data_IF_058851719949
#
_entry.id   IF_058851719949
#
_cell.length_a   1.000
_cell.length_b   1.000
_cell.length_c   1.000
_cell.angle_alpha   90.00
_cell.angle_beta   90.00
_cell.angle_gamma   90.00
#
_symmetry.space_group_name_H-M   'P 1'
#
loop_
_entity.id
_entity.type
_entity.pdbx_description
1 polymer ?
#
# COMPACT_ATOMS: atom_id res chain seq x y z
N UNK A 1 0.30 -2.25 -5.36
CA UNK A 1 0.00 -3.88 -5.20
C UNK A 1 -1.35 -3.41 -3.93
N UNK A 2 -2.12 -4.05 -3.65
CA UNK A 2 -3.27 -4.05 -3.33
C UNK A 2 -3.40 -5.27 -1.74
N UNK A 3 -3.98 -4.97 -0.74
CA UNK A 3 -3.85 -5.61 0.90
C UNK A 3 -5.11 -5.73 1.18
N UNK A 4 -5.71 -6.72 1.71
CA UNK A 4 -6.44 -7.04 2.48
C UNK A 4 -5.72 -7.21 3.98
N UNK A 5 -5.83 -6.41 4.84
CA UNK A 5 -5.69 -6.86 6.53
C UNK A 5 -6.68 -7.07 7.06
N UNK A 6 -6.52 -8.80 7.82
CA UNK A 6 -7.12 -8.92 8.48
C UNK A 6 -6.67 -8.16 10.24
N UNK A 7 -7.43 -7.52 10.72
CA UNK A 7 -7.25 -7.16 12.07
C UNK A 7 -7.99 -8.51 13.27
N UNK A 8 -7.08 -8.67 14.45
CA UNK A 8 -7.45 -9.33 15.54
C UNK A 8 -6.22 -9.46 16.36
N UNK A 9 -6.69 -10.09 17.50
CA UNK A 9 -6.05 -10.21 18.69
C UNK A 9 -5.19 -11.69 18.95
N UNK A 10 -5.68 -12.84 18.08
CA UNK A 10 -4.91 -13.93 17.86
C UNK A 10 -4.73 -13.89 16.06
N UNK A 11 -3.60 -14.75 16.32
CA UNK A 11 -2.86 -14.14 15.02
C UNK A 11 -2.91 -16.01 14.22
N UNK A 12 -3.81 -16.81 15.25
CA UNK A 12 -3.92 -17.44 14.46
C UNK A 12 -5.11 -17.66 13.78
N UNK A 13 -6.13 -17.25 14.39
CA UNK A 13 -7.81 -16.96 14.03
C UNK A 13 -7.47 -15.93 12.73
N UNK A 14 -6.77 -15.11 12.89
CA UNK A 14 -6.55 -13.75 11.34
C UNK A 14 -5.65 -14.26 10.33
N UNK A 15 -4.56 -15.41 10.86
CA UNK A 15 -4.19 -16.42 9.75
C UNK A 15 -5.23 -16.73 9.09
N UNK A 16 -6.19 -17.89 9.28
CA UNK A 16 -6.87 -18.77 8.48
C UNK A 16 -8.42 -17.79 8.12
N UNK A 17 -8.47 -16.59 8.85
CA UNK A 17 -9.31 -16.07 7.85
C UNK A 17 -8.78 -15.07 6.72
N UNK A 18 -7.56 -15.03 6.85
CA UNK A 18 -6.61 -14.40 5.71
C UNK A 18 -6.79 -15.71 4.41
N UNK A 19 -6.05 -17.26 5.22
CA UNK A 19 -6.21 -18.20 4.15
C UNK A 19 -7.94 -18.32 3.25
N UNK A 20 -8.75 -17.79 3.46
CA UNK A 20 -10.27 -17.85 3.56
C UNK A 20 -10.66 -16.76 2.83
N UNK A 21 -10.02 -15.20 2.90
CA UNK A 21 -10.44 -14.47 2.03
C UNK A 21 -9.21 -14.83 0.48
N UNK A 22 -8.13 -15.56 0.54
CA UNK A 22 -6.90 -15.63 -0.40
C UNK A 22 -8.01 -16.56 -1.25
N UNK A 23 -8.39 -17.58 -0.54
CA UNK A 23 -9.42 -18.71 -1.61
C UNK A 23 -10.72 -17.91 -2.13
N UNK A 24 -10.95 -17.04 -1.69
CA UNK A 24 -12.14 -16.26 -2.29
C UNK A 24 -12.27 -15.27 -3.50
N UNK A 25 -10.76 -14.61 -2.86
CA UNK A 25 -9.80 -13.79 -4.15
C UNK A 25 -9.60 -14.70 -5.41
N UNK A 26 -8.99 -15.52 -4.98
CA UNK A 26 -8.31 -16.42 -6.76
C UNK A 26 -9.43 -16.65 -7.30
N UNK A 27 -10.80 -16.58 -6.66
CA UNK A 27 -12.45 -16.68 -7.58
C UNK A 27 -12.52 -15.30 -8.52
N UNK A 28 -11.91 -14.16 -7.84
CA UNK A 28 -12.06 -12.66 -8.72
C UNK A 28 -11.31 -12.89 -10.28
N UNK A 29 -11.62 -12.36 -11.23
CA UNK A 29 -11.08 -12.57 -12.43
C UNK A 29 -10.58 -11.47 -13.00
N UNK A 30 -9.00 -11.26 -12.68
CA UNK A 30 -8.28 -10.02 -12.99
C UNK A 30 -7.39 -10.32 -11.60
N UNK A 31 -7.53 -10.93 -10.68
CA UNK A 31 -6.51 -10.68 -9.70
C UNK A 31 -4.99 -11.67 -9.44
N UNK A 32 -4.37 -11.53 -9.58
CA UNK A 32 -2.96 -11.93 -9.98
C UNK A 32 -2.03 -11.27 -8.77
N UNK A 33 -1.42 -12.61 -8.33
CA UNK A 33 0.47 -12.29 -7.87
C UNK A 33 -0.46 -12.28 -6.19
N UNK A 34 -1.25 -13.51 -5.80
CA UNK A 34 -2.39 -13.48 -4.34
C UNK A 34 -1.48 -14.36 -3.71
N UNK A 35 -1.43 -13.71 -2.44
CA UNK A 35 -0.61 -14.73 -1.07
C UNK A 35 -0.94 -14.42 0.14
N UNK A 36 -1.31 -14.79 0.96
CA UNK A 36 -0.80 -14.45 2.32
C UNK A 36 0.45 -13.91 2.81
N UNK A 37 0.30 -13.16 3.50
CA UNK A 37 1.40 -12.56 4.61
C UNK A 37 1.66 -13.21 5.69
N UNK A 38 2.31 -14.60 5.76
CA UNK A 38 1.93 -15.73 6.81
C UNK A 38 3.30 -14.97 8.19
N UNK A 39 2.12 -15.07 9.03
CA UNK A 39 2.62 -14.59 10.27
C UNK A 39 3.15 -15.86 11.38
N UNK A 40 2.89 -17.00 11.21
CA UNK A 40 3.37 -18.00 11.99
C UNK A 40 3.83 -18.83 10.94
N UNK A 41 5.29 -20.10 11.07
CA UNK A 41 5.66 -20.78 10.54
C UNK A 41 6.64 -21.06 10.79
N UNK A 42 7.52 -20.48 12.05
CA UNK A 42 8.69 -20.31 12.33
C UNK A 42 9.04 -21.41 13.63
N UNK A 43 9.77 -22.54 13.11
CA UNK A 43 9.89 -23.72 14.31
C UNK A 43 10.88 -22.53 15.19
N UNK A 44 10.13 -23.14 16.53
CA UNK A 44 10.94 -22.56 18.14
C UNK A 44 11.04 -23.39 18.78
N UNK A 45 12.27 -23.77 19.40
CA UNK A 45 12.13 -24.54 20.47
C UNK A 45 12.01 -23.91 21.84
N UNK A 46 11.21 -24.21 22.27
CA UNK A 46 10.70 -24.07 23.44
C UNK A 46 10.99 -25.07 24.59
N UNK A 47 11.76 -24.38 25.53
CA UNK A 47 12.53 -24.92 27.16
C UNK A 47 11.49 -24.61 28.04
N UNK A 48 10.64 -24.97 28.68
CA UNK A 48 9.66 -24.56 29.84
C UNK A 48 10.26 -25.88 31.13
N UNK A 49 11.26 -24.62 31.83
CA UNK A 49 11.47 -25.10 33.53
C UNK A 49 10.68 -25.92 34.20
N UNK A 50 11.05 -26.64 35.06
CA UNK A 50 10.10 -27.64 35.49
C UNK A 50 10.55 -27.11 36.99
N UNK A 51 9.37 -26.51 38.15
CA UNK A 51 10.37 -25.63 38.78
C UNK A 51 10.35 -27.00 40.19
N UNK A 52 9.49 -27.95 40.07
CA UNK A 52 9.59 -29.06 41.21
C UNK A 52 10.90 -29.69 40.75
N UNK A 53 10.94 -30.21 39.62
CA UNK A 53 12.40 -31.07 39.06
C UNK A 53 13.64 -29.90 39.95
N UNK A 54 13.57 -28.68 39.51
CA UNK A 54 15.04 -27.91 39.79
C UNK A 54 15.17 -27.97 41.59
N UNK A 55 13.92 -27.79 42.62
CA UNK A 55 13.91 -27.81 43.56
C UNK A 55 14.56 -29.35 43.60
N UNK A 56 14.25 -30.29 43.80
CA UNK A 56 14.28 -31.91 44.14
C UNK A 56 16.12 -31.96 43.56
N UNK A 57 16.24 -31.44 42.44
CA UNK A 57 17.54 -31.81 42.19
C UNK A 57 18.50 -30.64 42.96
N UNK A 58 18.29 -29.60 43.24
CA UNK A 58 19.03 -28.30 44.07
C UNK A 58 19.56 -27.64 42.96
N UNK A 59 19.01 -27.37 41.37
CA UNK A 59 19.50 -26.70 40.66
C UNK A 59 18.99 -25.29 40.27
N UNK A 60 19.51 -24.14 40.56
CA UNK A 60 19.40 -22.65 40.51
C UNK A 60 18.79 -22.54 38.93
N UNK A 61 17.23 -21.72 38.62
CA UNK A 61 16.91 -21.69 37.45
C UNK A 61 17.84 -20.77 36.24
N UNK A 62 18.86 -19.59 37.45
CA UNK A 62 19.96 -19.25 36.62
C UNK A 62 20.76 -19.87 35.83
N UNK A 63 21.24 -20.37 36.78
CA UNK A 63 22.61 -21.95 36.17
C UNK A 63 22.33 -22.63 34.20
N UNK A 64 20.79 -23.11 34.65
CA UNK A 64 19.98 -24.09 33.62
C UNK A 64 20.11 -23.11 32.26
N UNK A 65 19.29 -21.47 32.70
CA UNK A 65 19.66 -20.61 31.85
C UNK A 65 20.69 -20.27 31.29
N UNK A 66 21.74 -19.95 31.53
CA UNK A 66 23.07 -19.63 31.13
C UNK A 66 23.75 -20.59 30.46
N UNK A 67 23.42 -21.82 30.93
CA UNK A 67 23.85 -23.14 30.61
C UNK A 67 23.38 -23.22 29.08
N UNK A 68 21.97 -23.14 28.97
CA UNK A 68 21.11 -23.26 27.88
C UNK A 68 21.67 -22.04 26.79
N UNK A 69 21.85 -20.47 27.56
CA UNK A 69 22.25 -19.46 26.61
C UNK A 69 23.65 -19.85 26.25
N UNK A 70 24.68 -20.58 26.67
CA UNK A 70 26.08 -20.96 26.34
C UNK A 70 25.90 -21.59 25.47
N UNK A 71 25.41 -22.82 25.64
CA UNK A 71 25.23 -24.14 24.81
C UNK A 71 24.75 -23.75 23.33
N UNK A 72 23.65 -23.24 23.62
CA UNK A 72 22.88 -23.22 22.21
C UNK A 72 23.55 -21.93 21.65
N UNK A 73 23.08 -20.90 22.23
CA UNK A 73 23.36 -19.39 21.51
C UNK A 73 24.91 -19.13 21.39
N UNK A 74 25.38 -18.97 22.79
CA UNK A 74 27.18 -19.04 22.77
C UNK A 74 26.80 -17.68 23.38
N UNK A 75 28.14 -17.82 24.51
CA UNK A 75 28.09 -16.70 25.62
C UNK A 75 29.49 -16.09 25.34
N UNK A 76 29.66 -15.15 25.15
CA UNK A 76 31.15 -14.43 25.35
C UNK A 76 31.76 -14.78 26.67
N UNK A 77 33.37 -15.02 26.82
CA UNK A 77 33.90 -15.01 27.63
C UNK A 77 34.54 -13.90 27.86
N UNK A 78 35.32 -13.38 26.74
CA UNK A 78 36.25 -12.56 26.83
C UNK A 78 36.28 -11.67 25.30
N UNK A 79 36.75 -10.55 25.67
CA UNK A 79 37.09 -9.86 24.21
C UNK A 79 38.55 -9.51 24.07
N UNK A 80 38.51 -9.77 22.40
CA UNK A 80 40.15 -9.52 21.80
C UNK A 80 39.98 -8.15 21.32
N UNK A 81 41.29 -7.38 21.81
CA UNK A 81 41.18 -5.94 21.29
C UNK A 81 42.62 -6.54 20.59
N UNK A 82 42.62 -6.02 18.80
CA UNK A 82 42.92 -5.93 17.92
C UNK A 82 43.17 -4.89 17.16
N UNK A 83 44.35 -3.79 17.79
CA UNK A 83 44.11 -2.46 17.99
C UNK A 83 42.87 -1.60 17.88
N UNK A 84 42.01 -1.32 17.23
CA UNK A 84 40.80 -0.35 17.19
C UNK A 84 39.65 -1.62 17.48
N UNK A 85 39.83 -2.49 16.61
CA UNK A 85 39.20 -3.89 16.12
C UNK A 85 38.67 -4.23 17.87
N UNK A 86 37.46 -4.53 18.03
CA UNK A 86 36.76 -5.97 19.68
C UNK A 86 36.39 -7.10 18.95
N UNK A 87 36.92 -7.97 19.20
CA UNK A 87 35.98 -9.27 19.18
C UNK A 87 35.92 -10.01 19.90
N UNK A 88 34.33 -10.65 20.23
CA UNK A 88 34.23 -11.83 21.11
C UNK A 88 34.47 -12.89 21.05
N UNK A 89 34.91 -13.62 22.30
CA UNK A 89 35.27 -14.87 21.91
C UNK A 89 34.15 -15.46 22.81
N UNK A 90 33.71 -16.19 21.72
CA UNK A 90 32.41 -17.03 22.07
C UNK A 90 32.64 -18.48 22.62
N UNK A 91 32.19 -18.99 23.59
CA UNK A 91 31.85 -20.36 24.29
C UNK A 91 30.24 -20.49 23.73
N UNK A 92 30.44 -21.59 22.98
CA UNK A 92 29.28 -22.59 22.47
C UNK A 92 29.56 -24.13 22.40
N UNK A 93 28.65 -25.22 22.42
CA UNK A 93 28.63 -26.37 22.13
C UNK A 93 28.83 -26.62 20.74
N UNK A 94 29.38 -27.49 20.02
CA UNK A 94 29.78 -28.31 18.63
C UNK A 94 28.43 -28.21 18.14
N UNK A 95 27.92 -28.27 16.71
CA UNK A 95 26.66 -28.03 16.43
C UNK A 95 26.46 -29.65 16.57
N UNK A 96 26.94 -30.64 16.43
CA UNK A 96 26.32 -31.88 16.57
C UNK A 96 25.89 -31.98 17.96
N UNK A 97 25.60 -31.74 18.88
CA UNK A 97 25.34 -31.68 20.34
C UNK A 97 24.36 -30.54 20.54
N UNK A 98 23.90 -29.91 19.83
CA UNK A 98 23.13 -28.72 19.84
C UNK A 98 21.57 -28.95 18.30
N UNK A 99 21.79 -29.94 17.68
CA UNK A 99 21.16 -29.97 15.99
C UNK A 99 19.62 -30.35 16.70
N UNK A 100 19.13 -31.41 17.59
CA UNK A 100 17.64 -31.77 18.17
C UNK A 100 17.41 -31.76 19.81
N UNK A 101 16.46 -31.74 19.65
CA UNK A 101 15.81 -31.55 21.14
C UNK A 101 16.21 -32.82 21.71
N UNK A 102 16.23 -34.32 21.11
CA UNK A 102 17.05 -34.90 22.60
C UNK A 102 18.91 -34.58 22.67
N UNK A 103 19.68 -33.84 21.73
CA UNK A 103 21.25 -33.81 22.02
C UNK A 103 21.11 -32.48 22.94
N UNK A 104 19.71 -31.53 22.79
CA UNK A 104 19.83 -30.72 23.35
C UNK A 104 19.55 -31.39 25.05
N UNK A 105 18.47 -32.08 25.55
CA UNK A 105 17.95 -32.39 26.30
C UNK A 105 19.46 -33.53 27.16
N UNK A 106 20.68 -33.82 26.49
CA UNK A 106 21.17 -34.29 26.50
C UNK A 106 22.36 -33.50 27.72
N UNK A 107 22.53 -31.82 27.50
CA UNK A 107 23.20 -31.15 27.96
C UNK A 107 23.07 -31.16 29.58
N UNK A 108 24.62 -31.47 30.44
CA UNK A 108 24.36 -31.16 31.78
C UNK A 108 24.32 -29.77 32.53
N UNK A 109 24.14 -29.57 33.30
CA UNK A 109 23.73 -28.92 34.15
C UNK A 109 23.99 -29.12 35.53
N UNK A 110 25.14 -28.11 36.22
CA UNK A 110 25.55 -28.61 37.66
C UNK A 110 24.84 -28.25 39.01
N UNK A 111 25.11 -29.31 39.80
CA UNK A 111 23.66 -29.25 41.09
C UNK A 111 24.48 -28.62 41.67
N UNK A 112 23.96 -27.89 43.16
CA UNK A 112 24.43 -27.47 44.34
C UNK A 112 25.33 -28.29 44.72
N UNK A 113 25.41 -29.48 44.48
CA UNK A 113 25.91 -30.75 45.28
C UNK A 113 27.37 -31.06 44.44
N UNK A 114 27.21 -30.91 42.84
CA UNK A 114 28.23 -31.32 41.94
C UNK A 114 27.80 -31.89 41.50
N UNK A 115 26.67 -32.96 41.57
CA UNK A 115 26.03 -33.94 40.99
C UNK A 115 25.69 -33.23 39.21
N UNK A 116 25.91 -33.60 38.04
CA UNK A 116 25.72 -33.26 36.61
C UNK A 116 24.44 -33.50 36.44
N UNK A 117 23.52 -32.96 36.13
CA UNK A 117 21.79 -33.38 35.93
C UNK A 117 21.44 -33.00 34.19
N UNK A 118 21.18 -33.96 33.84
CA UNK A 118 20.79 -33.24 32.10
C UNK A 118 19.42 -32.67 32.39
N UNK A 119 19.18 -31.77 31.21
CA UNK A 119 17.88 -30.86 31.06
C UNK A 119 16.91 -31.41 30.78
N UNK A 120 16.74 -32.47 30.24
CA UNK A 120 15.60 -33.25 29.75
C UNK A 120 14.62 -34.03 31.10
N UNK A 121 15.73 -33.56 32.63
CA UNK A 121 15.21 -33.93 34.02
C UNK A 121 14.81 -32.88 34.19
N UNK A 122 14.98 -31.52 33.98
CA UNK A 122 15.07 -30.05 34.59
C UNK A 122 13.88 -29.55 33.98
N UNK A 123 13.50 -29.66 32.72
CA UNK A 123 12.49 -29.34 31.62
C UNK A 123 12.25 -30.05 30.63
N UNK A 124 10.51 -29.85 30.06
CA UNK A 124 10.23 -29.83 29.03
C UNK A 124 10.79 -29.18 27.78
N UNK A 125 11.11 -29.91 27.00
CA UNK A 125 12.14 -29.42 25.61
C UNK A 125 10.73 -30.10 24.39
N UNK A 126 10.62 -28.89 24.06
CA UNK A 126 9.33 -29.23 22.71
C UNK A 126 9.84 -28.10 21.18
N UNK A 127 9.39 -28.84 20.30
CA UNK A 127 9.40 -27.50 18.98
C UNK A 127 8.41 -27.32 19.01
N UNK A 128 7.58 -25.86 18.53
CA UNK A 128 6.46 -25.35 18.27
C UNK A 128 6.49 -24.32 17.07
N UNK A 129 5.34 -24.40 16.90
CA UNK A 129 5.19 -23.35 15.80
C UNK A 129 4.75 -22.30 15.78
N UNK A 130 5.77 -21.13 15.99
CA UNK A 130 5.78 -19.80 16.55
C UNK A 130 5.31 -18.74 15.93
N UNK A 131 5.32 -17.80 16.28
CA UNK A 131 4.97 -16.14 15.29
C UNK A 131 6.60 -15.88 14.54
N UNK A 132 6.70 -15.58 13.28
CA UNK A 132 7.37 -15.31 12.21
C UNK A 132 7.50 -14.02 12.50
N UNK A 133 7.01 -13.19 12.47
CA UNK A 133 6.89 -11.66 12.28
C UNK A 133 5.47 -11.28 13.08
N UNK A 134 4.90 -10.09 13.81
CA UNK A 134 3.96 -9.61 14.21
C UNK A 134 3.95 -8.51 13.74
N UNK A 135 3.01 -8.14 12.72
CA UNK A 135 2.67 -6.91 11.89
C UNK A 135 1.20 -6.02 12.61
N UNK A 136 1.87 -4.63 13.12
CA UNK A 136 1.05 -3.97 13.40
C UNK A 136 0.44 -2.61 12.17
N UNK A 137 -0.49 -2.16 12.40
CA UNK A 137 -0.55 -1.17 11.92
C UNK A 137 -2.03 -0.09 13.02
N UNK A 138 -1.22 1.04 13.81
CA UNK A 138 -2.11 1.50 14.37
C UNK A 138 -2.58 0.96 16.04
N UNK A 139 -1.43 -0.07 16.42
CA UNK A 139 -1.20 -0.70 17.72
C UNK A 139 -1.91 -1.68 17.49
N UNK A 140 -3.13 -2.23 16.70
CA UNK A 140 -3.80 -3.63 16.36
C UNK A 140 -2.65 -4.45 15.58
N UNK A 141 -2.96 -5.78 15.58
CA UNK A 141 -2.15 -6.33 15.24
C UNK A 141 -3.22 -7.03 13.78
N UNK A 142 -2.15 -7.64 12.70
CA UNK A 142 -3.16 -8.05 11.66
C UNK A 142 -2.39 -9.11 10.63
N UNK A 143 -2.86 -9.90 9.96
CA UNK A 143 -2.61 -10.93 8.43
C UNK A 143 -3.18 -9.84 7.50
N UNK A 144 -1.93 -9.92 6.71
CA UNK A 144 -2.28 -9.30 5.07
C UNK A 144 -2.35 -10.34 4.00
N UNK A 145 -3.05 -10.16 3.46
CA UNK A 145 -3.72 -10.62 1.90
C UNK A 145 -3.27 -9.59 1.04
N UNK A 146 -1.83 -10.32 0.10
CA UNK A 146 -1.17 -9.41 -1.11
C UNK A 146 -1.77 -9.62 -2.00
N UNK A 147 -2.46 -8.71 -3.33
CA UNK A 147 -2.67 -8.80 -4.11
C UNK A 147 -2.38 -7.84 -5.15
N UNK A 148 -2.29 -8.52 -6.89
CA UNK A 148 -2.38 -7.33 -7.67
C UNK A 148 -3.49 -7.64 -8.80
N UNK A 149 -3.98 -6.41 -9.60
CA UNK A 149 -5.13 -6.43 -10.36
C UNK A 149 -4.39 -6.46 -11.82
N UNK A 150 -4.73 -7.21 -12.68
CA UNK A 150 -4.51 -7.19 -14.15
C UNK A 150 -5.15 -7.64 -15.27
N UNK A 151 -5.01 -6.42 -16.31
CA UNK A 151 -6.19 -7.04 -17.32
C UNK A 151 -7.41 -6.35 -17.40
N UNK A 152 -7.92 -5.56 -15.72
CA UNK A 152 -8.85 -5.12 -15.93
C UNK A 152 -8.88 -4.20 -14.56
N UNK A 153 -10.57 -3.27 -14.62
CA UNK A 153 -10.03 -2.04 -13.84
C UNK A 153 -9.77 -2.41 -12.16
N UNK A 154 -9.02 -1.42 -11.86
CA UNK A 154 -8.66 -2.47 -10.17
C UNK A 154 -10.00 -1.52 -9.51
N UNK A 155 -10.94 -0.66 -9.29
CA UNK A 155 -11.99 -0.41 -8.69
C UNK A 155 -13.08 -1.37 -9.01
N UNK A 156 -13.69 -2.09 -10.26
CA UNK A 156 -14.25 -3.01 -9.91
C UNK A 156 -13.89 -4.18 -9.74
N UNK A 157 -13.00 -4.48 -9.61
CA UNK A 157 -12.33 -5.81 -9.49
C UNK A 157 -12.29 -5.99 -7.83
N UNK A 158 -12.02 -5.02 -7.39
CA UNK A 158 -11.99 -4.88 -5.27
C UNK A 158 -13.03 -4.66 -5.23
N UNK A 159 -14.12 -3.99 -5.73
CA UNK A 159 -15.73 -4.02 -5.41
C UNK A 159 -16.34 -5.57 -5.28
N UNK A 160 -15.65 -6.51 -6.37
CA UNK A 160 -16.57 -7.13 -6.61
C UNK A 160 -15.58 -8.58 -5.49
N UNK A 161 -14.92 -8.03 -5.29
CA UNK A 161 -13.99 -8.85 -4.07
C UNK A 161 -14.41 -9.12 -3.04
N UNK A 162 -14.40 -7.36 -2.14
CA UNK A 162 -15.16 -7.14 -1.44
C UNK A 162 -16.27 -7.76 -1.26
N UNK A 163 -17.42 -7.57 -2.21
CA UNK A 163 -18.72 -8.19 -2.58
C UNK A 163 -18.84 -9.78 -1.60
N UNK A 164 -17.58 -10.69 -2.29
CA UNK A 164 -17.74 -11.93 -2.48
C UNK A 164 -17.22 -12.13 -1.06
N UNK A 165 -16.33 -11.27 -0.61
CA UNK A 165 -15.65 -11.74 0.93
C UNK A 165 -16.75 -11.31 2.39
N UNK A 166 -17.41 -10.33 1.84
CA UNK A 166 -17.94 -9.80 2.94
C UNK A 166 -19.73 -10.86 2.87
N UNK A 167 -19.84 -11.31 1.86
CA UNK A 167 -20.71 -12.21 1.71
C UNK A 167 -20.63 -13.84 2.36
N UNK A 168 -19.37 -14.04 1.93
CA UNK A 168 -18.66 -15.22 2.68
C UNK A 168 -17.90 -15.66 3.80
N UNK A 169 -17.63 -14.46 4.61
CA UNK A 169 -16.79 -14.37 5.46
C UNK A 169 -17.30 -13.28 6.43
N UNK A 170 -17.76 -14.00 7.70
CA UNK A 170 -18.01 -13.37 9.09
C UNK A 170 -17.16 -13.81 10.45
N UNK A 171 -16.54 -12.43 10.29
CA UNK A 171 -15.52 -12.14 11.24
C UNK A 171 -16.14 -12.14 12.61
N UNK A 172 -15.54 -12.38 13.75
CA UNK A 172 -16.39 -12.94 15.22
C UNK A 172 -16.18 -10.96 15.27
N UNK A 173 -16.57 -10.62 16.87
CA UNK A 173 -16.35 -9.72 17.75
C UNK A 173 -15.02 -9.82 17.84
N UNK A 174 -14.20 -8.00 17.25
CA UNK A 174 -13.08 -7.66 17.53
C UNK A 174 -12.13 -8.41 16.58
N UNK A 175 -12.40 -8.89 15.65
CA UNK A 175 -12.14 -8.91 14.32
C UNK A 175 -12.66 -7.66 13.31
N UNK A 176 -11.83 -7.16 12.44
CA UNK A 176 -12.01 -6.19 11.38
C UNK A 176 -10.92 -6.47 10.11
N UNK A 177 -11.72 -5.80 8.75
CA UNK A 177 -11.67 -5.74 7.12
C UNK A 177 -10.81 -4.86 7.05
N UNK A 178 -9.53 -4.33 6.52
CA UNK A 178 -9.30 -3.04 5.86
C UNK A 178 -8.94 -3.14 4.64
N UNK A 179 -9.17 -2.52 3.84
CA UNK A 179 -8.70 -2.94 2.34
C UNK A 179 -7.26 -1.81 2.22
N UNK A 180 -6.46 -1.83 1.70
CA UNK A 180 -5.27 -0.89 1.49
C UNK A 180 -4.24 -0.97 0.49
N UNK A 181 -3.33 0.09 0.38
CA UNK A 181 -2.47 0.18 -0.49
C UNK A 181 -3.21 0.80 -2.17
N UNK A 182 -2.74 0.63 -3.35
CA UNK A 182 -3.35 1.35 -4.49
C UNK A 182 -4.45 1.64 -4.41
N UNK A 183 -5.36 0.86 -4.35
CA UNK A 183 -6.93 0.89 -4.29
C UNK A 183 -7.31 2.12 -3.06
N UNK A 184 -7.22 2.18 -1.67
CA UNK A 184 -7.11 2.99 -0.68
C UNK A 184 -6.27 4.79 -1.33
N UNK A 185 -5.34 4.59 -1.97
CA UNK A 185 -4.87 5.91 -2.54
C UNK A 185 -5.63 6.00 -3.81
N UNK A 186 -6.38 5.77 -4.54
CA UNK A 186 -7.16 6.01 -5.60
C UNK A 186 -8.51 5.82 -5.18
N UNK A 187 -8.92 5.82 -4.24
CA UNK A 187 -10.24 6.27 -3.44
C UNK A 187 -9.92 7.79 -3.05
N UNK A 188 -9.16 7.71 -2.18
CA UNK A 188 -8.76 9.03 -1.64
C UNK A 188 -8.51 10.04 -2.52
N UNK A 189 -8.29 10.00 -3.76
CA UNK A 189 -7.95 11.12 -5.17
C UNK A 189 -8.33 11.17 -5.78
N UNK A 190 -9.53 10.02 -5.90
CA UNK A 190 -10.73 10.62 -6.77
C UNK A 190 -11.65 11.57 -5.76
N UNK A 191 -11.69 10.99 -4.29
CA UNK A 191 -12.64 11.70 -3.75
C UNK A 191 -12.42 13.13 -3.48
N UNK A 192 -10.82 13.44 -2.99
CA UNK A 192 -10.02 14.74 -3.70
C UNK A 192 -10.66 15.49 -4.87
N UNK A 193 -10.34 14.83 -5.83
CA UNK A 193 -10.94 15.33 -7.11
C UNK A 193 -12.30 15.66 -7.52
N UNK A 194 -13.24 15.02 -6.70
CA UNK A 194 -14.76 15.38 -7.25
C UNK A 194 -15.06 16.51 -6.06
N UNK A 195 -14.36 17.06 -5.07
CA UNK A 195 -14.38 18.13 -4.48
C UNK A 195 -13.83 19.43 -4.99
N UNK A 196 -12.31 19.33 -5.11
CA UNK A 196 -11.38 19.78 -6.02
C UNK A 196 -11.64 20.46 -7.49
N UNK A 197 -12.17 20.10 -7.80
CA UNK A 197 -12.30 20.43 -9.44
C UNK A 197 -14.23 21.07 -9.71
N UNK A 198 -15.02 20.88 -9.02
CA UNK A 198 -15.87 21.57 -8.66
C UNK A 198 -15.94 23.24 -8.18
N UNK A 199 -15.27 22.87 -7.21
CA UNK A 199 -14.82 24.19 -6.83
C UNK A 199 -13.70 25.59 -7.54
N UNK A 200 -12.42 24.67 -8.08
CA UNK A 200 -11.70 25.49 -9.12
C UNK A 200 -12.65 26.03 -10.40
N UNK A 201 -13.71 25.12 -10.78
CA UNK A 201 -14.11 25.80 -12.06
C UNK A 201 -15.22 26.75 -11.84
N UNK A 202 -15.78 27.04 -10.23
CA UNK A 202 -16.11 27.96 -9.66
C UNK A 202 -15.31 29.40 -9.52
N UNK A 203 -13.84 29.19 -8.94
CA UNK A 203 -13.19 30.19 -8.76
C UNK A 203 -12.82 30.48 -10.84
N UNK A 204 -12.84 29.72 -11.18
CA UNK A 204 -12.12 30.26 -12.81
C UNK A 204 -13.25 30.96 -13.51
N UNK A 205 -14.95 30.55 -12.92
CA UNK A 205 -15.89 31.36 -13.61
C UNK A 205 -16.13 32.62 -12.93
N UNK A 206 -15.59 33.02 -11.74
CA UNK A 206 -15.57 34.19 -10.89
C UNK A 206 -14.15 35.15 -11.71
N UNK A 207 -13.27 34.53 -11.84
CA UNK A 207 -12.42 35.15 -12.94
C UNK A 207 -12.77 35.36 -13.89
N UNK A 208 -12.89 34.94 -14.43
CA UNK A 208 -13.94 34.65 -16.23
C UNK A 208 -14.66 35.83 -16.32
N UNK A 209 -15.53 36.17 -15.40
CA UNK A 209 -16.72 36.91 -14.87
C UNK A 209 -16.29 38.37 -14.53
N UNK A 210 -15.12 38.40 -13.68
CA UNK A 210 -14.45 39.76 -13.79
C UNK A 210 -13.65 40.46 -14.62
N UNK A 211 -12.80 39.66 -15.86
CA UNK A 211 -12.14 39.82 -16.73
C UNK A 211 -12.81 40.33 -18.20
N UNK A 212 -14.59 39.72 -18.43
CA UNK A 212 -15.16 39.81 -19.59
C UNK A 212 -16.70 40.74 -18.84
N UNK A 213 -16.47 41.13 -17.68
CA UNK A 213 -18.14 41.51 -17.02
C UNK A 213 -19.16 41.13 -17.83
N UNK A 214 -19.58 40.30 -17.98
CA UNK A 214 -20.51 39.53 -18.37
C UNK A 214 -20.53 38.16 -18.41
N UNK A 215 -21.67 37.28 -17.62
CA UNK A 215 -21.91 36.29 -17.37
C UNK A 215 -21.67 35.27 -18.61
N UNK A 216 -22.67 35.88 -19.52
CA UNK A 216 -22.89 34.87 -20.82
C UNK A 216 -21.06 34.32 -21.61
N UNK A 217 -20.67 35.45 -21.69
CA UNK A 217 -19.16 35.28 -22.11
C UNK A 217 -18.27 34.22 -21.20
N UNK A 218 -18.16 34.63 -20.18
CA UNK A 218 -17.71 33.65 -19.04
C UNK A 218 -18.64 32.49 -19.67
N UNK A 219 -19.73 31.81 -19.10
CA UNK A 219 -20.43 30.76 -19.64
C UNK A 219 -19.63 30.26 -21.20
N UNK A 220 -19.64 30.84 -22.25
CA UNK A 220 -19.42 30.43 -23.13
C UNK A 220 -17.79 29.83 -23.44
N UNK A 221 -16.90 30.71 -22.59
CA UNK A 221 -15.66 29.68 -22.11
C UNK A 221 -15.54 28.25 -21.67
N UNK A 222 -16.79 28.25 -20.42
CA UNK A 222 -16.64 27.23 -20.07
C UNK A 222 -17.18 26.37 -20.59
N UNK A 223 -18.15 26.34 -21.76
CA UNK A 223 -19.09 25.51 -22.17
C UNK A 223 -17.35 24.94 -23.12
N UNK A 224 -16.67 24.94 -23.20
CA UNK A 224 -15.41 24.57 -23.90
C UNK A 224 -15.23 23.24 -23.14
N UNK A 225 -15.39 23.38 -21.99
CA UNK A 225 -14.53 22.30 -20.84
C UNK A 225 -15.19 20.61 -21.40
N UNK A 226 -16.93 20.85 -21.35
CA UNK A 226 -17.46 19.20 -21.45
C UNK A 226 -17.50 18.76 -23.08
N UNK A 227 -16.72 20.24 -23.82
CA UNK A 227 -16.22 19.64 -25.64
C UNK A 227 -15.00 18.58 -25.50
N UNK A 228 -13.87 19.34 -24.51
CA UNK A 228 -12.84 19.17 -24.44
C UNK A 228 -12.50 17.51 -23.33
N UNK A 229 -13.77 17.32 -22.76
CA UNK A 229 -13.83 15.85 -21.86
C UNK A 229 -14.46 15.18 -22.53
N UNK A 230 -14.98 15.17 -23.96
CA UNK A 230 -15.63 14.30 -25.28
C UNK A 230 -14.13 14.09 -25.96
N UNK A 231 -13.20 14.36 -26.03
CA UNK A 231 -11.90 14.47 -27.03
C UNK A 231 -11.16 13.36 -25.50
N UNK A 232 -10.74 13.65 -24.72
CA UNK A 232 -10.26 13.12 -23.53
C UNK A 232 -11.17 11.25 -23.24
N UNK A 233 -12.38 11.18 -23.36
CA UNK A 233 -13.49 10.34 -23.03
C UNK A 233 -12.73 9.08 -24.35
N UNK A 234 -12.79 9.76 -25.56
CA UNK A 234 -12.37 9.15 -27.07
C UNK A 234 -11.22 8.57 -26.66
N UNK A 235 -10.15 9.60 -26.56
CA UNK A 235 -8.75 8.87 -26.68
C UNK A 235 -9.01 7.61 -25.68
N UNK A 236 -9.16 7.77 -24.07
CA UNK A 236 -9.15 6.81 -22.94
C UNK A 236 -10.22 5.43 -23.82
N UNK A 237 -11.27 5.78 -24.59
CA UNK A 237 -11.91 4.35 -25.49
C UNK A 237 -10.91 3.65 -26.17
N UNK A 238 -10.43 4.72 -27.49
CA UNK A 238 -9.59 3.89 -28.23
C UNK A 238 -8.62 3.27 -27.88
N UNK A 239 -7.90 3.98 -27.04
CA UNK A 239 -6.72 3.20 -25.94
C UNK A 239 -7.30 2.11 -25.56
N UNK A 240 -8.61 1.93 -25.44
CA UNK A 240 -9.00 0.96 -24.00
C UNK A 240 -8.54 0.95 -22.58
N UNK A 241 -7.56 2.35 -22.46
CA UNK A 241 -7.07 2.28 -20.60
C UNK A 241 -8.07 2.79 -19.99
N UNK A 242 -8.30 1.98 -18.75
CA UNK A 242 -8.82 2.61 -17.63
C UNK A 242 -9.35 4.09 -16.96
N UNK A 243 -9.86 4.94 -16.78
CA UNK A 243 -9.86 6.00 -16.03
C UNK A 243 -8.57 5.72 -14.77
N UNK A 244 -7.52 6.26 -14.61
CA UNK A 244 -6.63 6.07 -13.86
C UNK A 244 -6.86 7.71 -12.95
N UNK A 245 -5.66 7.68 -11.81
CA UNK A 245 -5.36 9.25 -10.95
C UNK A 245 -4.94 9.78 -12.56
N UNK A 246 -3.87 9.54 -12.99
CA UNK A 246 -2.93 10.42 -13.91
C UNK A 246 -4.02 10.48 -15.11
N UNK A 247 -4.86 9.82 -15.60
CA UNK A 247 -6.22 10.21 -16.48
C UNK A 247 -6.85 11.45 -16.10
N UNK A 248 -7.35 11.47 -14.44
CA UNK A 248 -7.51 12.71 -14.40
C UNK A 248 -6.87 13.75 -13.87
N UNK A 249 -5.64 13.81 -13.80
CA UNK A 249 -5.01 14.62 -13.76
C UNK A 249 -4.42 15.50 -15.23
N UNK A 250 -4.61 14.45 -16.16
CA UNK A 250 -5.01 15.00 -17.96
C UNK A 250 -5.83 15.52 -18.18
N UNK A 251 -7.09 15.02 -17.60
CA UNK A 251 -8.26 15.53 -17.61
C UNK A 251 -8.32 17.43 -17.02
N UNK A 252 -7.30 17.48 -15.96
CA UNK A 252 -7.24 18.76 -15.38
C UNK A 252 -6.93 20.07 -16.57
N UNK A 253 -5.27 19.34 -17.02
CA UNK A 253 -4.50 20.30 -17.43
C UNK A 253 -5.16 19.96 -19.02
N UNK A 254 -6.12 19.67 -19.97
CA UNK A 254 -7.00 19.20 -20.68
C UNK A 254 -7.97 20.80 -20.79
N UNK A 255 -8.64 20.72 -19.62
CA UNK A 255 -9.46 21.70 -19.01
C UNK A 255 -8.58 23.49 -19.10
N UNK A 256 -7.63 23.48 -18.36
CA UNK A 256 -6.82 24.49 -18.26
C UNK A 256 -6.17 25.14 -19.71
N UNK A 257 -5.81 23.98 -20.83
CA UNK A 257 -5.45 24.44 -21.87
C UNK A 257 -6.52 25.19 -22.96
N UNK A 258 -7.55 24.15 -22.94
CA UNK A 258 -9.19 24.72 -23.13
C UNK A 258 -9.39 26.06 -23.17
N UNK A 259 -9.64 26.05 -21.41
CA UNK A 259 -10.28 27.57 -20.90
C UNK A 259 -9.55 28.70 -22.06
N UNK A 260 -7.93 28.57 -21.73
CA UNK A 260 -7.05 29.51 -21.97
C UNK A 260 -7.05 29.77 -23.27
N UNK A 261 -7.37 28.83 -24.40
CA UNK A 261 -8.01 28.96 -26.09
C UNK A 261 -9.15 29.84 -25.51
N UNK A 262 -10.02 29.54 -25.00
CA UNK A 262 -11.59 30.52 -25.05
C UNK A 262 -11.28 31.55 -25.18
N UNK A 263 -10.63 32.03 -23.79
CA UNK A 263 -10.57 33.09 -22.98
C UNK A 263 -9.72 33.86 -24.31
N UNK A 264 -8.81 33.54 -24.88
CA UNK A 264 -8.37 34.06 -26.26
C UNK A 264 -8.81 34.73 -27.59
N UNK A 265 -9.79 33.54 -27.78
CA UNK A 265 -10.58 33.73 -28.72
C UNK A 265 -11.46 34.97 -28.71
N UNK A 266 -12.42 34.70 -27.41
CA UNK A 266 -13.62 35.17 -27.24
C UNK A 266 -12.65 37.22 -27.45
N UNK A 267 -12.03 37.57 -26.48
CA UNK A 267 -11.26 38.51 -26.22
C UNK A 267 -10.77 39.02 -27.87
N UNK A 268 -10.40 38.18 -28.40
CA UNK A 268 -10.62 38.99 -29.93
C UNK A 268 -11.70 39.31 -30.75
N UNK A 269 -12.36 38.40 -30.42
CA UNK A 269 -14.33 38.28 -31.26
C UNK A 269 -14.69 39.72 -30.38
N UNK A 270 -14.62 40.24 -29.11
CA UNK A 270 -15.21 41.46 -28.17
C UNK A 270 -14.08 42.67 -28.88
N UNK A 271 -12.57 42.35 -29.09
CA UNK A 271 -11.72 43.64 -29.69
C UNK A 271 -12.16 43.92 -31.02
N UNK A 272 -12.56 42.91 -31.88
CA UNK A 272 -13.34 42.84 -33.03
C UNK A 272 -14.54 44.21 -33.48
N UNK A 273 -15.75 43.60 -32.70
CA UNK A 273 -16.34 43.90 -32.04
C UNK A 273 -16.71 45.67 -31.98
N UNK A 274 -15.98 45.83 -30.81
CA UNK A 274 -15.12 47.16 -29.94
C UNK A 274 -14.94 48.30 -31.37
N UNK A 275 -14.47 47.48 -32.60
CA UNK A 275 -14.18 48.13 -33.71
C UNK A 275 -14.59 48.67 -34.96
N UNK A 276 -16.08 48.15 -34.38
CA UNK A 276 -17.35 48.05 -35.36
C UNK A 276 -17.86 46.99 -35.87
N UNK A 277 -17.21 45.80 -36.38
CA UNK A 277 -17.26 45.05 -37.23
C UNK A 277 -18.76 44.35 -36.77
N UNK A 278 -19.69 43.91 -37.77
CA UNK A 278 -20.58 42.93 -37.46
C UNK A 278 -20.36 41.62 -37.15
N UNK A 279 -21.49 41.04 -35.85
CA UNK A 279 -21.23 40.13 -34.61
C UNK A 279 -20.75 38.75 -35.92
N UNK A 280 -21.17 38.50 -37.29
CA UNK A 280 -20.34 37.80 -37.64
C UNK A 280 -19.22 37.73 -38.31
N UNK A 281 -18.66 38.48 -39.15
CA UNK A 281 -17.34 38.79 -39.33
C UNK A 281 -16.56 39.09 -38.05
N UNK A 282 -17.00 39.52 -37.35
CA UNK A 282 -15.60 39.73 -36.07
C UNK A 282 -15.64 38.65 -35.94
N UNK A 283 -16.25 37.55 -35.03
CA UNK A 283 -16.41 36.05 -35.67
C UNK A 283 -15.13 35.43 -36.25
N UNK A 284 -15.59 35.00 -37.18
CA UNK A 284 -15.11 34.87 -38.67
C UNK A 284 -13.21 35.14 -38.43
N UNK A 285 -13.31 36.62 -38.21
CA UNK A 285 -12.05 36.85 -38.15
C UNK A 285 -11.21 36.67 -36.48
N UNK A 286 -11.93 36.32 -35.80
CA UNK A 286 -10.90 36.47 -34.49
C UNK A 286 -11.17 34.72 -34.31
N UNK A 287 -11.57 33.82 -34.75
CA UNK A 287 -11.55 32.74 -35.25
C UNK A 287 -10.39 32.09 -36.28
N UNK A 288 -10.05 33.04 -37.34
CA UNK A 288 -8.95 32.97 -38.34
C UNK A 288 -7.79 33.16 -37.85
N UNK A 289 -8.24 34.44 -37.08
CA UNK A 289 -6.56 34.68 -36.41
C UNK A 289 -5.77 34.25 -35.57
N UNK A 290 -6.73 33.25 -34.78
CA UNK A 290 -6.53 32.42 -33.42
C UNK A 290 -6.21 30.93 -34.16
N UNK A 291 -6.55 30.22 -35.09
CA UNK A 291 -6.49 29.07 -35.54
C UNK A 291 -4.94 28.20 -35.59
N UNK A 292 -3.71 29.03 -35.95
CA UNK A 292 -2.40 28.30 -35.85
C UNK A 292 -2.05 28.81 -34.60
N UNK A 293 -2.16 29.44 -33.65
CA UNK A 293 -1.60 29.86 -32.29
C UNK A 293 -2.38 28.56 -31.65
N UNK A 294 -3.91 28.38 -31.76
CA UNK A 294 -4.30 27.27 -30.88
C UNK A 294 -4.04 25.52 -31.25
N UNK A 295 -3.53 25.23 -32.25
CA UNK A 295 -3.28 24.00 -32.67
C UNK A 295 -2.07 24.36 -32.72
N UNK A 296 -0.89 25.15 -32.77
CA UNK A 296 0.11 24.93 -31.78
C UNK A 296 0.25 25.09 -31.05
N UNK A 297 -0.24 25.58 -29.71
CA UNK A 297 -0.66 25.28 -28.30
C UNK A 297 -0.89 23.71 -27.88
N UNK A 298 -2.21 23.39 -28.99
CA UNK A 298 -2.60 21.97 -28.53
C UNK A 298 -1.43 20.85 -29.13
N UNK A 299 -1.13 21.06 -30.33
CA UNK A 299 0.54 20.36 -30.45
C UNK A 299 1.38 20.47 -29.13
N UNK A 300 1.66 21.56 -28.97
CA UNK A 300 2.89 21.55 -28.16
C UNK A 300 2.61 20.62 -26.79
N UNK A 301 1.27 21.14 -26.71
CA UNK A 301 0.89 20.50 -25.44
C UNK A 301 0.91 19.08 -25.89
N UNK A 302 0.50 18.62 -26.66
CA UNK A 302 0.22 16.93 -26.77
C UNK A 302 2.25 16.44 -26.97
N UNK A 303 2.83 17.14 -28.05
CA UNK A 303 4.19 16.14 -27.61
C UNK A 303 4.58 16.76 -25.79
N UNK A 304 4.46 17.40 -25.82
CA UNK A 304 5.10 17.48 -24.18
C UNK A 304 4.35 16.86 -22.91
N UNK A 305 3.12 16.63 -23.17
CA UNK A 305 2.88 15.54 -22.12
C UNK A 305 3.15 13.88 -22.97
N UNK A 306 3.80 13.54 -24.10
CA UNK A 306 4.07 12.17 -24.57
C UNK A 306 4.71 11.25 -23.07
N UNK A 307 6.05 12.11 -23.09
CA UNK A 307 6.58 11.24 -22.08
C UNK A 307 6.17 11.25 -20.74
N UNK A 308 5.06 11.83 -20.20
CA UNK A 308 4.49 11.32 -19.10
C UNK A 308 3.10 10.55 -19.16
N UNK A 309 2.78 10.12 -20.20
CA UNK A 309 1.69 9.39 -20.13
C UNK A 309 2.24 7.68 -20.67
#
# INVERSE_FOLDING_TARGET
>A
SIAVKVFGKDLYESEKYAVQIEKILGTVQGIEDLGVIRNIGQPELRIELNEGQLARYGVAKEDVQSIIEMAIGGKSASLLYEDERKFNIMVRYSEQFRQNEEEIGKILVPAMDGTMVPIKELADITTITGPLLIFRDNHARFCAVKFSVRGRDMGTAVAEAQKKVNASVHLPAGYSLKWTGDFENQQRATKRLAQVVPISIAIIFIILFILFSNARDAGLVLLNVPFAAVGGIVALLITRFNFSISAGIGFIALFGICIQNGVIMISDIKANLKLGSPLEEATKEGVRSRIRPVIMTAAMAAIGLLPAA
#
